data_IF_813827226965
#
_entry.id   IF_813827226965
#
_cell.length_a   1.000
_cell.length_b   1.000
_cell.length_c   1.000
_cell.angle_alpha   90.00
_cell.angle_beta   90.00
_cell.angle_gamma   90.00
#
_symmetry.space_group_name_H-M   'P 1'
#
loop_
_entity.id
_entity.type
_entity.pdbx_description
1 polymer ?
#
# COMPACT_ATOMS: atom_id res chain seq x y z
N UNK A 1 -8.74 -62.53 14.90
CA UNK A 1 -8.62 -61.60 14.27
C UNK A 1 -9.87 -60.41 14.63
N UNK A 2 -9.74 -59.13 14.91
CA UNK A 2 -10.36 -57.83 15.07
C UNK A 2 -9.35 -56.59 15.41
N UNK A 3 -9.47 -55.68 14.19
CA UNK A 3 -8.76 -54.50 14.23
C UNK A 3 -9.79 -53.88 14.47
N UNK A 4 -10.28 -52.62 15.13
CA UNK A 4 -11.44 -51.79 14.86
C UNK A 4 -10.49 -51.00 14.87
N UNK A 5 -10.08 -50.19 13.82
CA UNK A 5 -10.26 -48.43 13.53
C UNK A 5 -10.82 -47.72 13.93
N UNK A 6 -10.40 -47.06 14.83
CA UNK A 6 -11.42 -45.44 15.32
C UNK A 6 -10.94 -45.00 14.07
N UNK A 7 -11.64 -44.10 13.75
CA UNK A 7 -11.58 -42.92 12.75
C UNK A 7 -11.72 -42.30 13.89
N UNK A 8 -11.09 -41.39 14.41
CA UNK A 8 -11.38 -39.61 14.74
C UNK A 8 -11.91 -38.86 13.60
N UNK A 9 -13.32 -38.53 13.91
CA UNK A 9 -14.00 -37.42 13.43
C UNK A 9 -12.61 -36.21 13.63
N UNK A 10 -12.09 -35.30 12.54
CA UNK A 10 -11.17 -34.15 12.95
C UNK A 10 -13.09 -33.45 12.43
N UNK A 11 -12.92 -32.45 13.81
CA UNK A 11 -13.81 -31.18 14.10
C UNK A 11 -13.42 -30.52 12.93
N UNK A 12 -14.39 -30.36 12.07
CA UNK A 12 -14.51 -29.13 11.26
C UNK A 12 -14.31 -27.81 11.49
N UNK A 13 -14.01 -27.03 11.80
CA UNK A 13 -13.80 -25.50 12.57
C UNK A 13 -15.16 -24.48 12.07
N UNK A 14 -15.71 -23.87 12.38
CA UNK A 14 -16.44 -22.77 11.63
C UNK A 14 -16.28 -22.12 10.71
N UNK A 15 -16.28 -22.05 9.06
CA UNK A 15 -15.57 -20.96 8.16
C UNK A 15 -16.12 -19.46 8.42
N UNK A 16 -16.41 -19.31 9.37
CA UNK A 16 -17.11 -17.85 9.28
C UNK A 16 -15.49 -17.82 10.44
N UNK A 17 -14.78 -18.48 11.78
CA UNK A 17 -14.12 -18.53 12.31
C UNK A 17 -12.59 -18.72 11.56
N UNK A 18 -12.69 -19.18 10.67
CA UNK A 18 -11.69 -18.97 9.77
C UNK A 18 -11.14 -18.31 9.52
N UNK A 19 -12.24 -17.86 8.37
CA UNK A 19 -12.10 -16.41 7.80
C UNK A 19 -11.70 -15.34 8.46
N UNK A 20 -12.22 -14.87 10.02
CA UNK A 20 -12.18 -14.12 11.05
C UNK A 20 -10.47 -14.13 11.29
N UNK A 21 -10.40 -15.29 11.60
CA UNK A 21 -9.08 -15.94 12.02
C UNK A 21 -8.04 -15.74 11.17
N UNK A 22 -8.10 -15.91 9.86
CA UNK A 22 -7.29 -15.84 8.42
C UNK A 22 -7.51 -14.36 8.40
N UNK A 23 -8.40 -13.21 8.35
CA UNK A 23 -8.58 -12.27 8.16
C UNK A 23 -7.64 -11.31 9.48
N UNK A 24 -7.52 -11.59 10.53
CA UNK A 24 -6.93 -11.33 11.89
C UNK A 24 -5.21 -11.43 11.52
N UNK A 25 -4.60 -12.71 10.81
CA UNK A 25 -3.46 -12.84 10.58
C UNK A 25 -2.54 -13.06 9.70
N UNK A 26 -3.55 -12.23 8.68
CA UNK A 26 -3.11 -11.49 7.17
C UNK A 26 -3.08 -9.65 7.72
N UNK A 27 -4.12 -9.49 8.61
CA UNK A 27 -4.05 -7.91 8.91
C UNK A 27 -2.31 -7.71 9.98
N UNK A 28 -1.96 -8.60 10.72
CA UNK A 28 -0.86 -8.12 11.49
C UNK A 28 0.42 -8.13 10.56
N UNK A 29 0.49 -9.37 9.08
CA UNK A 29 1.67 -9.67 8.35
C UNK A 29 1.74 -8.91 7.55
N UNK A 30 0.63 -8.20 6.86
CA UNK A 30 0.45 -7.61 5.72
C UNK A 30 1.27 -6.02 5.31
N UNK A 31 1.69 -5.44 6.36
CA UNK A 31 2.45 -4.52 6.29
C UNK A 31 3.70 -4.72 6.69
N UNK A 32 4.72 -5.66 6.75
CA UNK A 32 5.82 -5.78 7.44
C UNK A 32 6.62 -6.67 5.91
N UNK A 33 5.25 -7.11 5.12
CA UNK A 33 6.37 -7.40 3.40
C UNK A 33 6.45 -6.22 2.25
N UNK A 34 5.85 -5.15 2.68
CA UNK A 34 6.26 -3.73 1.99
C UNK A 34 7.84 -3.50 1.82
N UNK A 35 8.56 -3.52 1.19
CA UNK A 35 9.59 -3.31 0.46
C UNK A 35 9.85 -1.41 0.89
N UNK A 36 10.98 -1.63 1.84
CA UNK A 36 11.27 -0.15 2.14
C UNK A 36 11.37 0.87 0.88
N UNK A 37 10.63 2.28 1.01
CA UNK A 37 10.79 2.67 -0.54
C UNK A 37 12.13 3.58 0.05
N UNK A 38 13.21 3.91 -0.81
CA UNK A 38 15.00 4.12 -0.75
C UNK A 38 15.05 5.01 -2.03
N UNK A 39 14.39 4.89 -3.34
CA UNK A 39 13.84 5.53 -4.33
C UNK A 39 13.59 5.22 -5.91
N UNK A 40 14.56 4.18 -5.95
CA UNK A 40 14.76 3.42 -7.20
C UNK A 40 13.94 2.54 -7.70
N UNK A 41 13.38 1.76 -6.29
CA UNK A 41 12.30 0.49 -5.99
C UNK A 41 10.81 1.08 -5.91
N UNK A 42 10.49 2.28 -6.29
CA UNK A 42 8.81 2.98 -6.40
C UNK A 42 8.04 2.12 -6.81
N UNK A 43 8.31 1.03 -8.30
CA UNK A 43 7.62 -0.01 -8.77
C UNK A 43 6.92 -0.81 -7.80
N UNK A 44 8.07 -1.42 -7.50
CA UNK A 44 7.87 -2.37 -6.47
C UNK A 44 7.05 -2.04 -4.91
N UNK A 45 7.59 -1.04 -4.59
CA UNK A 45 6.95 -0.68 -3.20
C UNK A 45 5.36 -0.05 -3.53
N UNK A 46 5.37 0.32 -4.90
CA UNK A 46 3.63 0.66 -5.08
C UNK A 46 3.25 -0.70 -5.46
N UNK A 47 3.22 -1.83 -5.95
CA UNK A 47 3.19 -3.09 -6.01
C UNK A 47 2.52 -3.62 -4.65
N UNK A 48 4.07 -3.65 -3.53
CA UNK A 48 3.46 -4.44 -2.02
C UNK A 48 2.83 -3.74 -1.58
N UNK A 49 2.18 -2.40 -1.92
CA UNK A 49 1.15 -1.60 -1.07
C UNK A 49 -0.04 -1.85 -1.34
N UNK A 50 0.04 -1.83 -2.89
CA UNK A 50 -1.21 -2.12 -3.32
C UNK A 50 -2.15 -3.52 -2.69
N UNK A 51 -1.42 -4.42 -2.40
CA UNK A 51 -1.69 -6.27 -1.92
C UNK A 51 -2.13 -5.64 -0.64
N UNK A 52 -1.18 -4.96 0.70
CA UNK A 52 -1.11 -4.83 1.45
C UNK A 52 -2.60 -3.93 1.71
N UNK A 53 -2.90 -2.97 0.98
CA UNK A 53 -4.19 -2.02 1.31
C UNK A 53 -5.07 -3.15 0.99
N UNK A 54 -4.85 -3.89 -0.24
CA UNK A 54 -6.10 -4.90 -0.69
C UNK A 54 -6.75 -5.93 -0.04
N UNK A 55 -5.69 -6.65 0.78
CA UNK A 55 -5.99 -7.32 1.72
C UNK A 55 -6.03 -6.58 3.05
N UNK A 56 -6.15 -5.22 3.62
CA UNK A 56 -7.03 -4.82 4.91
C UNK A 56 -7.65 -3.95 4.36
N UNK A 57 -8.32 -4.19 2.81
CA UNK A 57 -10.25 -3.16 2.43
C UNK A 57 -9.93 -1.94 2.58
N UNK A 58 -8.63 -1.57 2.68
CA UNK A 58 -8.26 -0.19 2.53
C UNK A 58 -7.58 0.46 1.11
N UNK A 59 -7.67 0.03 0.10
CA UNK A 59 -7.30 0.31 -0.92
C UNK A 59 -8.62 1.86 -1.23
N UNK A 60 -9.53 1.52 -1.27
CA UNK A 60 -10.62 2.74 -1.48
C UNK A 60 -10.50 3.77 -0.77
N UNK A 61 -9.63 4.27 0.18
CA UNK A 61 -9.36 5.51 0.53
C UNK A 61 -8.43 6.46 -0.56
N UNK A 62 -7.86 5.44 -1.66
CA UNK A 62 -6.69 6.33 -2.53
C UNK A 62 -7.75 6.55 -3.60
N UNK A 63 -8.65 6.17 -3.62
CA UNK A 63 -9.55 5.94 -4.76
C UNK A 63 -10.85 7.28 -4.72
N UNK A 64 -11.27 7.17 -3.61
CA UNK A 64 -12.52 7.78 -3.02
C UNK A 64 -12.19 8.81 -1.95
N UNK A 65 -13.40 10.30 -2.74
CA UNK A 65 -12.81 11.20 -1.73
C UNK A 65 -14.32 10.85 -0.57
N UNK A 66 -14.60 11.60 0.28
CA UNK A 66 -15.29 11.39 1.63
C UNK A 66 -16.57 11.66 1.13
N UNK A 67 -17.84 10.92 1.61
CA UNK A 67 -19.20 11.85 1.11
C UNK A 67 -19.27 13.00 2.14
N UNK A 68 -19.91 13.80 1.43
CA UNK A 68 -20.39 15.11 2.11
C UNK A 68 -22.00 14.56 2.89
N UNK A 69 -22.59 14.99 4.25
CA UNK A 69 -23.94 14.47 4.39
C UNK A 69 -24.99 15.47 3.70
N UNK A 70 -26.40 14.79 3.05
CA UNK A 70 -26.89 15.23 3.01
C UNK A 70 -28.38 14.80 2.65
N UNK A 71 -28.93 15.18 4.11
CA UNK A 71 -30.25 14.51 4.97
C UNK A 71 -29.84 13.68 5.99
N UNK A 72 -31.43 13.81 7.05
CA UNK A 72 -31.09 13.67 8.46
C UNK A 72 -31.51 11.99 8.76
N UNK A 73 -31.96 11.04 8.26
CA UNK A 73 -31.82 9.92 7.96
C UNK A 73 -30.93 9.16 7.86
N UNK A 74 -30.14 9.41 6.61
CA UNK A 74 -28.81 9.20 6.12
C UNK A 74 -27.95 9.32 7.18
N UNK A 75 -27.70 9.91 7.84
CA UNK A 75 -27.05 10.91 8.69
C UNK A 75 -25.88 9.65 9.41
N UNK A 76 -26.64 8.66 10.02
CA UNK A 76 -26.22 7.29 11.02
C UNK A 76 -25.38 6.60 10.27
N UNK A 77 -25.61 6.22 8.40
CA UNK A 77 -25.15 5.42 7.70
C UNK A 77 -24.25 6.12 7.09
N UNK A 78 -24.12 7.73 6.92
CA UNK A 78 -23.16 8.31 6.59
C UNK A 78 -21.95 8.52 7.85
N UNK A 79 -22.32 9.08 9.02
CA UNK A 79 -21.66 8.95 10.11
C UNK A 79 -20.76 7.88 10.18
N UNK A 80 -21.03 6.61 10.46
CA UNK A 80 -20.59 5.20 10.14
C UNK A 80 -19.72 4.49 9.17
N UNK A 81 -20.21 5.29 7.64
CA UNK A 81 -19.16 5.15 6.96
C UNK A 81 -17.82 6.35 6.94
N UNK A 82 -18.18 7.34 7.49
CA UNK A 82 -17.28 8.59 7.49
C UNK A 82 -16.17 7.70 8.57
N UNK A 83 -16.75 7.42 9.78
CA UNK A 83 -15.59 7.01 10.60
C UNK A 83 -14.29 5.71 9.85
N UNK A 84 -15.39 5.33 9.45
CA UNK A 84 -14.73 3.81 8.29
C UNK A 84 -13.74 4.12 8.29
N UNK A 85 -14.00 5.41 7.05
CA UNK A 85 -13.22 6.08 5.88
C UNK A 85 -12.04 6.85 6.69
N UNK A 86 -12.33 7.17 7.64
CA UNK A 86 -11.37 8.40 8.54
C UNK A 86 -9.98 7.28 9.31
N UNK A 87 -10.42 6.24 9.65
CA UNK A 87 -10.09 5.30 9.92
C UNK A 87 -8.96 4.70 9.28
N UNK A 88 -9.80 3.95 7.81
CA UNK A 88 -8.86 3.42 6.64
C UNK A 88 -7.16 4.76 6.55
N UNK A 89 -8.31 5.75 6.13
CA UNK A 89 -7.01 6.99 5.72
C UNK A 89 -6.28 6.84 6.77
N UNK A 90 -6.44 7.29 7.99
CA UNK A 90 -5.47 7.42 8.89
C UNK A 90 -4.04 6.17 8.80
N UNK A 91 -4.67 4.70 8.72
CA UNK A 91 -4.12 2.99 8.40
C UNK A 91 -3.20 3.61 7.59
N UNK A 92 -3.64 3.60 6.75
CA UNK A 92 -3.34 3.74 5.04
C UNK A 92 -1.93 4.69 5.05
N UNK A 93 -2.23 6.03 5.86
CA UNK A 93 -0.67 7.01 5.79
C UNK A 93 0.42 6.18 6.61
N UNK A 94 0.08 5.84 8.12
CA UNK A 94 0.71 5.05 8.92
C UNK A 94 2.01 3.80 8.19
N UNK A 95 1.38 3.32 7.24
CA UNK A 95 1.58 2.24 6.30
C UNK A 95 2.66 3.20 5.56
N UNK A 96 2.04 3.85 4.34
CA UNK A 96 3.22 4.51 3.93
C UNK A 96 4.47 5.17 4.35
N UNK A 97 4.22 6.10 5.21
CA UNK A 97 5.31 6.57 6.45
C UNK A 97 6.31 5.69 6.78
N UNK A 98 5.78 4.26 7.40
CA UNK A 98 6.22 3.07 8.10
C UNK A 98 7.00 2.44 6.88
N UNK A 99 6.55 2.73 5.99
CA UNK A 99 7.42 1.89 4.49
C UNK A 99 8.10 2.57 3.99
N UNK A 100 8.59 3.90 4.58
CA UNK A 100 9.68 4.62 3.63
C UNK A 100 10.82 4.95 4.78
N UNK A 101 12.40 5.23 4.10
CA UNK A 101 13.44 5.72 5.11
C UNK A 101 12.87 7.14 5.45
N UNK A 102 13.57 7.82 6.16
CA UNK A 102 13.68 8.77 7.16
C UNK A 102 13.77 9.98 5.85
N UNK A 103 14.41 9.91 5.34
CA UNK A 103 15.29 10.55 3.84
C UNK A 103 14.01 10.94 2.67
N UNK A 104 13.26 9.84 2.13
CA UNK A 104 12.32 10.31 1.45
C UNK A 104 11.16 10.70 2.25
N UNK A 105 11.05 10.69 3.25
CA UNK A 105 9.63 10.50 4.10
C UNK A 105 9.90 12.08 4.49
N UNK A 106 11.07 12.30 5.09
CA UNK A 106 11.00 13.76 5.20
C UNK A 106 11.36 14.77 3.92
N UNK A 107 11.34 14.31 2.55
CA UNK A 107 11.18 15.07 1.52
C UNK A 107 9.90 15.63 0.82
N UNK A 108 9.03 14.94 1.46
CA UNK A 108 7.37 14.68 1.22
C UNK A 108 6.66 16.05 2.36
N UNK A 109 6.00 16.86 2.05
CA UNK A 109 5.34 17.51 2.49
C UNK A 109 3.73 17.20 3.46
N UNK A 110 3.62 17.65 4.28
CA UNK A 110 2.58 16.84 5.35
C UNK A 110 0.97 17.32 4.20
N UNK A 111 0.10 16.66 4.82
CA UNK A 111 -0.90 16.28 3.84
C UNK A 111 -1.72 15.53 4.45
N UNK A 112 -2.97 16.19 4.34
CA UNK A 112 -4.52 15.57 4.99
C UNK A 112 -4.88 14.72 4.99
N UNK A 113 -4.97 14.26 3.79
CA UNK A 113 -5.22 12.82 3.70
C UNK A 113 -4.40 12.00 2.69
N UNK A 114 -4.32 10.28 2.59
CA UNK A 114 -3.86 9.45 2.59
C UNK A 114 -3.68 9.37 0.38
N UNK A 115 -4.77 9.89 0.00
CA UNK A 115 -4.86 9.87 -1.60
C UNK A 115 -3.69 10.78 -1.70
N UNK A 116 -3.71 12.45 -1.23
CA UNK A 116 -2.62 13.09 -1.69
C UNK A 116 -1.43 12.91 -1.29
N UNK A 117 -0.83 12.11 -0.04
CA UNK A 117 0.08 11.50 0.34
C UNK A 117 0.26 10.42 -0.31
N UNK A 118 -0.39 9.80 -1.35
CA UNK A 118 0.57 8.37 -2.04
C UNK A 118 0.27 9.12 -3.54
N UNK A 119 -0.39 10.82 -3.81
CA UNK A 119 -0.04 11.16 -5.32
C UNK A 119 0.76 11.79 -5.49
N UNK A 120 1.75 12.46 -3.85
CA UNK A 120 2.83 13.67 -4.30
C UNK A 120 4.30 12.19 -3.97
N UNK A 121 3.91 11.21 -3.38
CA UNK A 121 5.00 10.07 -3.75
C UNK A 121 4.86 9.58 -5.23
N UNK A 122 3.84 9.79 -5.96
CA UNK A 122 3.92 9.00 -6.89
C UNK A 122 4.39 10.42 -8.26
N UNK A 123 4.42 11.00 -7.79
CA UNK A 123 4.92 12.45 -8.69
C UNK A 123 6.21 12.84 -8.77
N UNK A 124 6.55 12.50 -7.69
CA UNK A 124 8.30 12.69 -7.06
C UNK A 124 9.00 11.46 -7.30
N UNK A 125 8.73 10.21 -7.78
CA UNK A 125 9.49 9.31 -8.10
C UNK A 125 9.10 9.09 -9.52
N UNK A 126 8.10 9.29 -9.91
CA UNK A 126 7.73 9.73 -11.49
C UNK A 126 8.54 10.39 -12.47
N UNK A 127 9.09 11.26 -11.91
CA UNK A 127 9.89 12.82 -12.16
C UNK A 127 11.49 12.01 -12.28
N UNK A 128 11.67 11.13 -11.11
CA UNK A 128 12.84 10.75 -10.85
C UNK A 128 13.18 9.10 -11.71
N UNK A 129 12.52 8.41 -12.19
CA UNK A 129 12.94 7.42 -13.24
C UNK A 129 12.96 8.57 -14.24
N UNK A 130 12.33 9.40 -14.80
CA UNK A 130 12.46 10.43 -16.10
C UNK A 130 13.78 10.85 -16.40
N UNK A 131 14.51 11.05 -15.34
CA UNK A 131 15.39 12.19 -15.30
C UNK A 131 16.77 10.93 -15.01
N UNK A 132 16.58 10.06 -14.42
CA UNK A 132 17.62 8.95 -14.26
C UNK A 132 17.87 8.10 -15.71
N UNK A 133 16.83 8.25 -16.04
CA UNK A 133 16.96 7.31 -17.71
C UNK A 133 17.59 8.16 -18.44
N UNK A 134 17.09 9.50 -18.41
CA UNK A 134 17.34 10.85 -19.44
C UNK A 134 18.89 11.11 -19.18
N UNK A 135 19.42 10.72 -18.02
CA UNK A 135 20.99 11.40 -17.68
C UNK A 135 21.94 9.99 -18.08
N UNK A 136 21.53 8.86 -17.59
CA UNK A 136 22.30 7.48 -18.44
C UNK A 136 22.46 7.18 -20.10
N UNK A 137 21.26 7.74 -20.70
CA UNK A 137 21.58 8.19 -21.81
C UNK A 137 21.90 9.24 -22.55
N UNK A 138 22.23 10.06 -21.68
CA UNK A 138 23.44 11.36 -21.88
C UNK A 138 24.47 10.80 -21.53
N UNK A 139 25.03 10.12 -20.70
CA UNK A 139 26.39 9.58 -20.44
C UNK A 139 26.46 9.10 -21.34
N UNK A 140 25.58 7.97 -21.81
CA UNK A 140 26.00 6.70 -23.24
C UNK A 140 26.42 7.96 -24.53
N UNK A 141 25.66 8.41 -24.51
CA UNK A 141 26.12 9.38 -26.08
C UNK A 141 27.27 9.95 -25.70
N UNK A 142 27.62 10.78 -24.59
CA UNK A 142 28.94 11.64 -24.36
C UNK A 142 30.20 10.56 -24.70
N UNK A 143 29.75 9.53 -23.81
CA UNK A 143 30.94 8.37 -24.55
C UNK A 143 31.05 8.17 -25.56
N UNK A 144 30.26 8.15 -26.66
CA UNK A 144 30.85 7.17 -27.99
C UNK A 144 31.28 8.73 -29.01
N UNK A 145 31.63 10.35 -28.55
CA UNK A 145 31.66 10.77 -29.16
C UNK A 145 33.19 11.70 -28.39
N UNK A 146 33.68 10.97 -27.48
CA UNK A 146 35.30 11.35 -27.35
C UNK A 146 36.35 10.23 -27.99
N UNK A 147 35.98 9.36 -28.83
CA UNK A 147 37.14 9.11 -30.04
C UNK A 147 37.22 9.79 -31.03
N UNK A 148 37.94 10.66 -30.67
CA UNK A 148 39.02 10.89 -32.28
C UNK A 148 38.44 12.97 -32.75
N UNK A 149 39.94 13.80 -32.03
CA UNK A 149 40.55 14.55 -32.88
C UNK A 149 41.55 14.66 -32.29
N UNK A 150 42.89 13.78 -32.92
CA UNK A 150 44.12 14.03 -32.44
C UNK A 150 44.69 14.00 -33.53
#
# INVERSE_FOLDING_TARGET
>A
MDKRFHTTKRESFDPKIEVFLCRVLLNTSSYHSIETLTGTNYSKWKQDLAISLGLLDYDYVLKETPLQALATDAYAKIKARYVKWEKANRMTMLIMQRSMTSSVKGSISKTESAKEYYEFIAQRFKVSEKSTKSSLLNKLTDMKYDVGYG
#
